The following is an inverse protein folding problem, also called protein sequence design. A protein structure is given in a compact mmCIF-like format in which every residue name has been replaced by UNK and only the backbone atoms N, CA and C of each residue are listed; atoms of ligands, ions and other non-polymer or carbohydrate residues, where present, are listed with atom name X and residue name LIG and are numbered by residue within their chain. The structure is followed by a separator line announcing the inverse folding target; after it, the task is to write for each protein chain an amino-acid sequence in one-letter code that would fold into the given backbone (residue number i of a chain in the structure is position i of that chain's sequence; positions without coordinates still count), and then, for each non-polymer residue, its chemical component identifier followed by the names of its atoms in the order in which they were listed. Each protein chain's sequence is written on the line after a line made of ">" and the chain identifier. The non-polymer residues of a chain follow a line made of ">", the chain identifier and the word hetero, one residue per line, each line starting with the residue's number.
data_IF_177787039256
#
_entry.id   IF_177787039256
#
_cell.length_a   1.000
_cell.length_b   1.000
_cell.length_c   1.000
_cell.angle_alpha   90.00
_cell.angle_beta   90.00
_cell.angle_gamma   90.00
#
_symmetry.space_group_name_H-M   'P 1'
#
loop_
_entity.id
_entity.type
_entity.pdbx_description
1 polymer ?
#
# COMPACT_ATOMS: atom_id res chain seq x y z
N UNK A 1 13.84 18.31 -8.02
CA UNK A 1 13.22 17.08 -7.93
C UNK A 1 12.05 17.49 -6.69
N UNK A 2 10.98 17.02 -7.12
CA UNK A 2 9.63 16.86 -6.27
C UNK A 2 10.16 15.66 -4.88
N UNK A 3 10.26 16.52 -3.64
CA UNK A 3 10.61 15.43 -2.49
C UNK A 3 9.41 14.34 -2.45
N UNK A 4 9.94 13.40 -2.66
CA UNK A 4 8.86 12.27 -2.69
C UNK A 4 8.19 12.37 -0.65
N UNK A 5 7.45 12.79 -0.40
CA UNK A 5 6.42 12.32 0.55
C UNK A 5 5.99 11.06 1.14
N UNK A 6 6.95 10.74 1.87
CA UNK A 6 6.77 8.86 2.59
C UNK A 6 5.56 9.11 3.35
N UNK A 7 4.50 8.05 3.90
CA UNK A 7 3.92 8.42 4.79
C UNK A 7 4.66 8.18 6.37
N UNK A 8 3.78 8.54 7.20
CA UNK A 8 4.31 8.43 8.66
C UNK A 8 4.41 6.81 9.24
N UNK A 9 3.10 6.29 8.84
CA UNK A 9 2.74 5.30 9.16
C UNK A 9 3.05 4.00 7.39
N UNK A 10 3.45 2.83 7.92
CA UNK A 10 3.41 1.73 6.36
C UNK A 10 2.16 1.41 5.92
N UNK A 11 1.80 1.54 5.06
CA UNK A 11 0.09 1.01 4.40
C UNK A 11 0.18 -0.68 4.06
N UNK A 12 -0.83 -0.81 4.62
CA UNK A 12 -1.48 -2.17 4.99
C UNK A 12 -1.36 -2.92 3.21
N UNK A 13 -0.93 -4.12 3.43
CA UNK A 13 -0.47 -4.68 2.17
C UNK A 13 -2.29 -5.24 1.70
N UNK A 14 -3.45 -4.88 2.47
CA UNK A 14 -4.42 -5.17 1.35
C UNK A 14 -4.67 -3.95 0.54
N UNK A 15 -4.20 -2.78 0.61
CA UNK A 15 -4.33 -1.64 -0.35
C UNK A 15 -3.39 -1.97 -1.55
N UNK A 16 -2.26 -2.92 -0.98
CA UNK A 16 -1.48 -3.39 -2.67
C UNK A 16 -1.66 -3.57 -3.93
N UNK A 17 -1.74 -3.08 -4.79
CA UNK A 17 -2.31 -3.67 -6.38
C UNK A 17 -2.00 -5.30 -6.90
N UNK A 18 -2.65 -5.31 -7.42
CA UNK A 18 -3.03 -6.68 -7.96
C UNK A 18 -1.41 -7.32 -8.52
N UNK A 19 -0.41 -5.93 -9.62
CA UNK A 19 0.79 -6.43 -10.27
C UNK A 19 1.89 -6.56 -8.19
N UNK A 20 1.69 -6.05 -7.79
CA UNK A 20 2.80 -6.21 -6.94
C UNK A 20 2.35 -7.31 -5.87
N UNK A 21 0.93 -7.85 -5.38
CA UNK A 21 0.37 -8.82 -5.38
C UNK A 21 1.05 -10.28 -6.20
N UNK A 22 1.10 -10.36 -7.42
CA UNK A 22 1.63 -11.25 -8.46
C UNK A 22 2.86 -11.41 -8.14
N UNK A 23 3.38 -10.37 -8.01
CA UNK A 23 5.61 -10.36 -7.80
C UNK A 23 5.91 -10.95 -6.41
N UNK A 24 4.79 -10.53 -5.52
CA UNK A 24 4.96 -11.21 -3.97
C UNK A 24 4.65 -12.63 -4.13
N UNK A 25 3.89 -13.12 -5.07
CA UNK A 25 3.56 -14.68 -4.96
C UNK A 25 4.89 -15.43 -5.52
N UNK A 26 5.74 -14.85 -6.11
CA UNK A 26 7.39 -15.32 -6.24
C UNK A 26 7.54 -15.00 -8.36
N UNK A 27 8.37 -15.39 -8.83
CA UNK A 27 8.37 -14.93 -9.85
C UNK A 27 9.56 -16.43 -10.84
N UNK A 28 9.14 -16.81 -11.65
CA UNK A 28 9.61 -17.43 -12.53
C UNK A 28 10.78 -16.75 -13.56
N UNK A 29 10.54 -15.79 -14.01
CA UNK A 29 11.35 -14.78 -14.69
C UNK A 29 10.91 -13.33 -14.14
N UNK A 30 12.46 -12.42 -14.09
CA UNK A 30 11.82 -11.17 -13.89
C UNK A 30 12.65 -10.72 -12.45
N UNK A 31 13.32 -12.01 -11.64
CA UNK A 31 13.29 -11.67 -10.15
C UNK A 31 14.28 -9.87 -9.70
N UNK A 32 15.28 -10.09 -10.49
CA UNK A 32 16.24 -8.94 -10.45
C UNK A 32 14.93 -7.43 -10.40
N UNK A 33 14.38 -7.48 -11.12
CA UNK A 33 13.53 -6.46 -12.00
C UNK A 33 12.22 -6.47 -10.37
N UNK A 34 12.16 -7.38 -10.37
CA UNK A 34 11.10 -7.92 -8.75
C UNK A 34 11.51 -7.50 -7.73
N UNK A 35 12.81 -7.62 -7.33
CA UNK A 35 13.61 -7.48 -5.96
C UNK A 35 13.89 -5.92 -6.09
N UNK A 36 14.08 -5.34 -7.10
CA UNK A 36 13.93 -3.90 -7.50
C UNK A 36 12.68 -2.80 -7.40
N UNK A 37 11.85 -3.57 -8.03
CA UNK A 37 9.91 -2.97 -7.23
C UNK A 37 9.85 -2.99 -6.19
N UNK A 38 9.98 -4.21 -5.53
CA UNK A 38 9.99 -4.31 -4.41
C UNK A 38 10.50 -3.30 -3.31
N UNK A 39 11.41 -3.50 -3.36
CA UNK A 39 12.52 -2.48 -2.35
C UNK A 39 11.83 -0.92 -2.82
N UNK A 40 11.76 -0.45 -3.69
CA UNK A 40 11.42 0.73 -4.36
C UNK A 40 10.41 0.84 -3.14
N UNK A 41 9.11 0.17 -3.95
CA UNK A 41 7.61 0.22 -3.95
C UNK A 41 7.52 0.41 -2.22
N UNK A 42 8.23 -0.60 -1.03
CA UNK A 42 8.34 -0.94 0.16
C UNK A 42 8.85 0.40 0.97
N UNK A 43 9.50 1.15 0.52
CA UNK A 43 10.06 2.49 1.01
C UNK A 43 9.59 3.75 0.53
N UNK A 44 8.77 3.45 -0.18
CA UNK A 44 7.57 4.47 -0.90
C UNK A 44 6.50 4.73 -0.20
N UNK A 45 6.17 3.49 0.03
CA UNK A 45 4.36 3.19 1.11
C UNK A 45 5.12 3.32 2.44
N UNK A 46 6.09 3.47 3.05
CA UNK A 46 6.44 3.65 4.22
C UNK A 46 6.70 2.38 4.63
N UNK A 47 7.67 1.51 4.58
CA UNK A 47 7.66 0.68 5.59
C UNK A 47 9.64 0.83 5.46
N UNK A 48 9.70 0.15 6.61
CA UNK A 48 11.03 0.62 7.56
C UNK A 48 12.07 -0.32 7.15
N UNK A 49 13.44 0.10 6.84
CA UNK A 49 14.20 -1.30 6.34
C UNK A 49 14.67 -2.62 6.87
N UNK A 50 14.00 -2.44 8.26
CA UNK A 50 14.49 -3.85 8.89
C UNK A 50 13.02 -4.94 8.46
N UNK A 51 12.32 -4.31 8.20
CA UNK A 51 10.47 -4.72 8.03
C UNK A 51 11.07 -5.60 6.46
N UNK A 52 11.62 -4.23 5.62
CA UNK A 52 11.81 -4.59 4.04
C UNK A 52 12.37 -5.65 3.62
N UNK A 53 13.85 -5.81 4.38
CA UNK A 53 14.70 -7.09 4.87
C UNK A 53 13.97 -8.43 4.85
N UNK A 54 13.58 -8.54 5.52
CA UNK A 54 12.65 -9.59 6.36
C UNK A 54 11.38 -10.22 4.97
N UNK A 55 10.97 -8.92 4.45
CA UNK A 55 9.47 -9.21 3.84
C UNK A 55 10.60 -9.55 2.27
N UNK A 56 11.73 -9.32 1.86
CA UNK A 56 12.32 -9.59 0.65
C UNK A 56 12.74 -10.73 0.77
N UNK A 57 13.54 -11.09 2.44
CA UNK A 57 14.03 -12.77 2.29
C UNK A 57 13.10 -13.86 1.89
N UNK A 58 11.75 -13.14 2.72
CA UNK A 58 10.56 -14.46 2.69
C UNK A 58 10.26 -14.40 1.12
N UNK A 59 10.16 -13.46 0.31
CA UNK A 59 9.71 -13.04 -0.95
C UNK A 59 10.98 -13.89 -1.93
N UNK A 60 12.25 -13.61 -1.42
CA UNK A 60 13.26 -14.56 -2.07
C UNK A 60 12.94 -15.88 -2.22
N UNK A 61 12.69 -16.80 -1.19
CA UNK A 61 12.30 -17.88 -0.75
C UNK A 61 11.07 -18.67 -1.83
N UNK A 62 10.18 -17.71 -2.23
CA UNK A 62 9.06 -18.23 -2.62
C UNK A 62 8.96 -17.85 -4.22
N UNK A 63 10.62 -17.34 -4.80
CA UNK A 63 10.94 -17.55 -6.25
C UNK A 63 11.38 -18.82 -6.18
N UNK A 64 10.42 -19.18 -8.10
CA UNK A 64 10.98 -20.79 -8.09
C UNK A 64 12.61 -21.19 -8.07
N UNK A 65 13.42 -19.91 -8.35
CA UNK A 65 14.78 -20.21 -8.25
C UNK A 65 15.21 -18.63 -7.24
N UNK A 66 15.52 -18.76 -6.13
CA UNK A 66 16.22 -17.88 -4.85
C UNK A 66 17.61 -16.95 -5.69
N UNK A 67 16.96 -15.64 -5.86
CA UNK A 67 18.30 -14.97 -5.89
C UNK A 67 19.41 -14.96 -5.09
N UNK A 68 20.86 -15.15 -5.78
CA UNK A 68 22.19 -15.22 -5.07
C UNK A 68 22.20 -14.29 -3.44
N UNK A 69 22.44 -14.70 -1.82
CA UNK A 69 21.96 -13.98 -1.33
C UNK A 69 23.01 -12.63 -1.56
N UNK A 70 24.32 -12.77 -1.97
CA UNK A 70 25.01 -11.99 -1.97
C UNK A 70 24.55 -10.42 -2.91
N UNK A 71 23.35 -10.94 -3.90
CA UNK A 71 23.11 -9.82 -5.16
C UNK A 71 21.64 -9.23 -4.19
N UNK A 72 21.16 -9.95 -3.54
CA UNK A 72 20.06 -9.51 -2.70
C UNK A 72 20.67 -8.40 -1.70
N UNK A 73 21.56 -8.86 -0.41
CA UNK A 73 22.16 -8.15 0.33
C UNK A 73 22.73 -6.97 -0.64
N UNK A 74 23.41 -7.13 -1.78
CA UNK A 74 23.70 -6.11 -2.36
C UNK A 74 22.96 -4.24 -2.71
N UNK A 75 21.61 -5.25 -3.35
CA UNK A 75 20.46 -4.13 -3.53
C UNK A 75 19.82 -3.39 -2.10
N UNK A 76 19.95 -4.42 -1.02
CA UNK A 76 19.27 -3.97 0.27
C UNK A 76 19.98 -2.50 0.72
N UNK A 77 21.24 -3.38 0.99
CA UNK A 77 22.69 -2.32 1.03
C UNK A 77 22.57 -1.10 0.62
N UNK A 78 22.32 -1.00 -0.74
CA UNK A 78 22.65 0.33 -2.03
C UNK A 78 21.37 0.88 -1.82
N UNK A 79 19.89 0.63 -1.56
CA UNK A 79 19.36 1.39 -1.12
C UNK A 79 18.98 2.08 -0.22
N UNK A 80 19.65 1.28 0.78
CA UNK A 80 19.82 1.77 2.63
C UNK A 80 20.45 3.00 2.78
N UNK A 81 22.01 2.90 1.95
CA UNK A 81 22.33 3.78 2.09
C UNK A 81 22.07 5.27 0.79
N UNK A 82 20.82 5.38 0.39
CA UNK A 82 20.94 6.73 -0.84
C UNK A 82 19.76 7.33 0.33
N UNK A 83 19.84 8.66 0.29
CA UNK A 83 19.23 9.44 0.52
C UNK A 83 17.92 9.81 0.04
N UNK A 84 17.81 9.39 -1.38
CA UNK A 84 16.29 9.81 -1.86
C UNK A 84 15.82 8.70 -1.86
N UNK A 85 14.21 8.65 -1.75
CA UNK A 85 13.27 7.36 -2.16
C UNK A 85 13.16 7.65 -3.34
N UNK A 86 13.02 6.77 -4.30
CA UNK A 86 12.98 6.96 -5.39
C UNK A 86 11.37 5.87 -5.89
N UNK A 87 10.03 5.98 -6.10
CA UNK A 87 9.23 5.49 -6.97
C UNK A 87 9.19 4.14 -7.40
N UNK A 88 8.80 2.95 -7.83
CA UNK A 88 8.91 1.79 -8.77
C UNK A 88 8.63 2.40 -9.92
N UNK A 89 9.00 2.05 -10.92
CA UNK A 89 8.80 2.07 -12.23
C UNK A 89 7.20 2.14 -12.61
N UNK A 90 6.69 3.22 -13.09
CA UNK A 90 4.97 3.02 -14.18
C UNK A 90 4.79 1.96 -14.61
N UNK A 91 3.64 2.06 -15.14
CA UNK A 91 3.04 0.92 -15.59
C UNK A 91 3.34 0.26 -17.20
N UNK A 92 3.69 1.58 -17.68
CA UNK A 92 3.79 1.56 -18.74
C UNK A 92 5.71 1.51 -18.86
N UNK A 93 6.39 1.26 -18.30
CA UNK A 93 7.93 1.32 -18.38
C UNK A 93 8.13 0.17 -19.04
N UNK A 94 9.20 -0.07 -20.14
CA UNK A 94 9.30 -1.37 -20.94
C UNK A 94 10.74 -1.72 -19.86
N UNK A 95 10.17 -3.14 -19.83
CA UNK A 95 11.18 -4.30 -18.95
C UNK A 95 10.59 -4.11 -18.02
N UNK A 96 9.29 -3.91 -17.41
CA UNK A 96 9.10 -4.28 -16.34
C UNK A 96 7.17 -4.93 -16.35
N UNK A 97 6.39 -4.33 -15.72
CA UNK A 97 5.21 -5.40 -15.41
C UNK A 97 4.46 -5.93 -16.39
N UNK A 98 4.82 -5.33 -17.32
CA UNK A 98 3.99 -6.59 -18.48
C UNK A 98 4.81 -7.17 -19.07
N UNK A 99 6.25 -7.28 -19.13
CA UNK A 99 7.29 -8.22 -19.96
C UNK A 99 7.76 -8.97 -18.88
N UNK A 100 7.19 -8.92 -17.78
CA UNK A 100 7.64 -9.61 -16.75
C UNK A 100 6.12 -10.60 -16.11
N UNK A 101 5.10 -10.45 -16.89
CA UNK A 101 3.82 -11.04 -16.94
C UNK A 101 2.95 -10.87 -15.43
N UNK A 102 2.99 -10.12 -15.28
CA UNK A 102 2.73 -9.41 -13.62
C UNK A 102 1.86 -8.56 -13.54
N UNK A 103 1.38 -8.16 -15.14
CA UNK A 103 0.24 -6.90 -15.16
C UNK A 103 -0.82 -7.35 -15.72
N UNK A 104 -1.99 -7.55 -15.27
CA UNK A 104 -3.12 -8.02 -15.76
C UNK A 104 -4.53 -7.03 -15.89
N UNK A 105 -3.89 -6.01 -15.25
CA UNK A 105 -4.37 -4.49 -15.55
C UNK A 105 -6.26 -4.78 -15.19
N UNK A 106 -6.12 -4.01 -13.65
CA UNK A 106 -7.41 -3.85 -13.32
C UNK A 106 -7.83 -2.11 -13.24
N UNK A 107 -9.02 -2.18 -13.70
CA UNK A 107 -10.03 -0.86 -13.80
C UNK A 107 -8.64 0.34 -13.12
N UNK A 108 -8.03 0.22 -12.19
CA UNK A 108 -7.36 1.43 -11.23
C UNK A 108 -6.32 1.55 -11.50
N UNK A 109 -5.77 -0.15 -11.41
CA UNK A 109 -4.09 0.24 -12.57
C UNK A 109 -3.73 1.37 -13.35
N UNK A 110 -5.16 1.14 -14.50
CA UNK A 110 -5.04 1.80 -15.98
C UNK A 110 -5.43 3.21 -15.41
N UNK A 111 -5.43 3.92 -14.75
CA UNK A 111 -5.90 4.87 -14.39
C UNK A 111 -4.37 5.75 -13.24
N UNK A 112 -4.03 5.33 -12.98
CA UNK A 112 -3.09 5.33 -12.53
C UNK A 112 -1.49 5.33 -12.80
N UNK A 113 -0.56 5.93 -12.74
CA UNK A 113 0.96 5.84 -13.42
C UNK A 113 1.71 4.34 -12.94
N UNK A 114 1.53 4.11 -11.48
CA UNK A 114 2.41 3.43 -11.08
C UNK A 114 1.85 2.41 -9.80
N UNK A 115 2.38 1.60 -9.31
CA UNK A 115 1.67 0.80 -8.12
C UNK A 115 2.09 1.59 -6.96
N UNK A 116 2.90 2.48 -6.63
CA UNK A 116 2.19 3.84 -5.55
C UNK A 116 1.74 4.36 -5.90
N UNK A 117 1.41 5.00 -6.58
CA UNK A 117 -0.18 6.06 -7.10
C UNK A 117 -1.48 5.00 -6.43
N UNK A 118 -1.40 3.84 -7.09
CA UNK A 118 -2.56 3.34 -6.65
C UNK A 118 -2.82 2.94 -5.19
N UNK A 119 -1.70 2.92 -4.31
CA UNK A 119 -1.66 2.17 -3.54
C UNK A 119 -2.19 2.99 -2.37
N UNK A 120 -1.96 4.29 -2.58
CA UNK A 120 -2.46 5.24 -1.82
C UNK A 120 -3.52 6.35 -2.32
N UNK A 121 -3.82 5.84 -3.58
CA UNK A 121 -5.54 6.02 -3.79
C UNK A 121 -6.56 5.40 -3.01
N UNK A 122 -6.53 3.94 -3.29
CA UNK A 122 -6.74 2.77 -2.51
C UNK A 122 -6.68 2.79 -0.76
N UNK A 123 -5.57 3.72 0.04
CA UNK A 123 -5.33 3.82 1.09
C UNK A 123 -6.14 5.25 1.47
N UNK A 124 -6.37 5.73 0.80
CA UNK A 124 -7.30 7.21 0.55
C UNK A 124 -8.88 6.98 1.28
N UNK A 125 -9.61 5.99 -0.10
CA UNK A 125 -10.91 5.83 -0.42
C UNK A 125 -11.38 5.60 0.92
N UNK A 126 -10.62 4.40 1.62
CA UNK A 126 -11.03 3.88 3.17
C UNK A 126 -11.11 5.09 3.89
N UNK A 127 -10.30 5.80 4.35
CA UNK A 127 -10.26 6.67 5.18
C UNK A 127 -11.58 8.04 4.70
N UNK A 128 -12.21 7.89 3.75
CA UNK A 128 -13.91 8.50 3.24
C UNK A 128 -14.36 7.36 4.00
N UNK A 129 -14.63 6.00 3.33
CA UNK A 129 -15.56 5.12 3.82
C UNK A 129 -15.61 4.47 5.43
N UNK A 130 -14.44 4.84 6.09
CA UNK A 130 -14.43 4.45 7.25
C UNK A 130 -15.11 6.47 8.42
N UNK A 131 -14.97 7.12 7.95
CA UNK A 131 -15.32 8.56 8.00
C UNK A 131 -17.13 8.46 8.00
N UNK A 132 -17.35 7.40 6.92
CA UNK A 132 -18.61 7.82 6.71
C UNK A 132 -19.73 6.75 7.94
N UNK A 133 -18.49 5.34 8.03
CA UNK A 133 -19.04 4.64 8.80
C UNK A 133 -19.12 4.66 10.29
N UNK A 134 -18.23 5.53 10.44
CA UNK A 134 -18.28 6.73 12.13
C UNK A 134 -19.43 7.44 12.59
N UNK A 135 -19.16 8.43 11.22
CA UNK A 135 -20.71 9.80 11.59
C UNK A 135 -22.06 8.74 11.37
N UNK A 136 -22.25 7.81 11.12
CA UNK A 136 -23.67 6.93 11.32
C UNK A 136 -24.09 6.01 12.43
N UNK A 137 -23.00 6.34 14.19
CA UNK A 137 -23.56 5.83 15.42
C UNK A 137 -24.07 7.23 15.74
N UNK A 138 -24.99 7.59 15.58
CA UNK A 138 -25.89 8.55 16.90
C UNK A 138 -26.77 7.81 17.80
N UNK A 139 -25.37 7.98 18.83
CA UNK A 139 -25.67 6.99 20.29
C UNK A 139 -25.62 8.55 21.10
N UNK A 140 -26.55 9.04 21.74
CA UNK A 140 -26.78 9.61 22.70
C UNK A 140 -25.91 9.69 24.17
N UNK A 141 -24.87 10.47 24.37
CA UNK A 141 -24.10 10.34 25.41
C UNK A 141 -24.15 10.37 26.42
N UNK A 142 -25.69 10.30 26.74
CA UNK A 142 -26.13 11.14 28.13
C UNK A 142 -26.74 9.43 28.45
N UNK A 143 -27.58 8.51 27.76
CA UNK A 143 -28.11 7.60 27.88
C UNK A 143 -27.96 6.23 27.31
N UNK A 144 -27.05 6.69 25.86
CA UNK A 144 -26.35 5.41 24.92
C UNK A 144 -27.74 4.65 24.53
N UNK A 145 -28.60 6.03 23.73
CA UNK A 145 -29.31 5.00 23.02
C UNK A 145 -28.99 5.66 21.60
N UNK A 146 -29.03 4.38 20.80
CA UNK A 146 -29.23 4.47 18.93
C UNK A 146 -30.33 5.27 18.01
N UNK A 147 -30.18 5.87 17.14
CA UNK A 147 -31.19 6.64 16.45
C UNK A 147 -30.73 6.77 14.89
N UNK A 148 -31.71 5.92 14.47
CA UNK A 148 -31.66 6.30 12.91
C UNK A 148 -31.59 7.16 11.90
N UNK A 149 -32.09 8.13 12.57
CA UNK A 149 -31.90 9.57 12.03
C UNK A 149 -31.56 10.64 12.90
N UNK A 150 -30.60 11.81 12.46
CA UNK A 150 -30.41 13.02 12.92
C UNK A 150 -31.83 14.27 13.62
N UNK A 151 -32.78 13.79 12.98
CA UNK A 151 -33.80 14.82 13.36
C UNK A 151 -34.32 14.12 15.07
N UNK A 152 -34.33 13.08 15.67
CA UNK A 152 -34.64 12.21 16.31
C UNK A 152 -33.90 12.29 17.31
N UNK A 153 -32.30 12.01 17.00
CA UNK A 153 -31.13 12.31 18.14
C UNK A 153 -31.22 13.56 18.41
N UNK A 154 -31.26 14.83 17.80
CA UNK A 154 -30.96 16.38 18.35
C UNK A 154 -31.88 16.63 18.97
N UNK A 155 -33.36 15.73 19.19
CA UNK A 155 -34.10 16.09 19.83
C UNK A 155 -33.95 15.62 20.93
N UNK A 156 -33.63 14.34 21.32
CA UNK A 156 -33.71 13.31 22.20
C UNK A 156 -32.38 13.86 22.69
N UNK A 157 -31.44 14.34 22.11
CA UNK A 157 -30.21 14.95 23.38
C UNK A 157 -30.50 16.12 23.99
N UNK A 158 -31.53 16.83 23.34
CA UNK A 158 -31.97 18.32 24.14
C UNK A 158 -32.99 17.89 25.67
N UNK A 159 -33.75 16.81 25.32
CA UNK A 159 -34.15 16.60 26.29
C UNK A 159 -33.47 15.15 26.95
N UNK A 160 -32.49 14.88 27.05
CA UNK A 160 -31.50 14.15 28.09
C UNK A 160 -30.62 15.10 28.76
N UNK A 161 -30.05 16.67 28.02
CA UNK A 161 -29.56 17.03 28.81
C UNK A 161 -30.08 18.08 29.89
N UNK A 162 -31.44 18.33 30.11
CA UNK A 162 -32.25 18.89 31.24
C UNK A 162 -32.90 17.88 32.34
#
# INVERSE_FOLDING_TARGET
>A
MKEFETPDEAIDEKHFPPTIKNILEGLEDGRKRGLFVLINFYLTVGYEMDNIRSKIWDWNQRNEEPLREAYVKSQLRWHQNREETVPPPNYDSNGYYKDMQVYEGDNLEEEVKNPVSYTFRMAKNRNTDEKENEEDELVCPYCGKEYDMESYYKKHVQECFE
#
